data_IF_842206788282
#
_entry.id   IF_842206788282
#
_cell.length_a   1.000
_cell.length_b   1.000
_cell.length_c   1.000
_cell.angle_alpha   90.00
_cell.angle_beta   90.00
_cell.angle_gamma   90.00
#
_symmetry.space_group_name_H-M   'P 1'
#
loop_
_entity.id
_entity.type
_entity.pdbx_description
1 polymer ?
#
# COMPACT_ATOMS: atom_id res chain seq x y z
N UNK A 1 -0.59 -61.34 19.43
CA UNK A 1 0.85 -60.67 19.68
C UNK A 1 1.69 -60.66 18.62
N UNK A 2 2.27 -59.32 18.40
CA UNK A 2 3.06 -58.88 17.53
C UNK A 2 2.86 -59.11 16.00
N UNK A 3 2.70 -57.40 15.45
CA UNK A 3 4.17 -56.62 15.09
C UNK A 3 3.66 -55.40 14.81
N UNK A 4 4.33 -54.80 15.18
CA UNK A 4 5.21 -53.63 15.25
C UNK A 4 4.63 -52.80 14.13
N UNK A 5 3.68 -51.16 14.42
CA UNK A 5 3.74 -50.17 13.70
C UNK A 5 4.75 -49.09 13.36
N UNK A 6 5.06 -49.32 12.11
CA UNK A 6 6.01 -48.62 11.26
C UNK A 6 5.61 -47.64 11.00
N UNK A 7 5.85 -46.46 11.27
CA UNK A 7 6.18 -45.26 10.71
C UNK A 7 5.63 -44.31 9.65
N UNK A 8 4.57 -43.66 9.55
CA UNK A 8 3.96 -42.70 8.59
C UNK A 8 4.49 -41.10 9.21
N UNK A 9 5.25 -40.85 8.82
CA UNK A 9 5.82 -39.56 8.73
C UNK A 9 4.95 -38.34 8.62
N UNK A 10 3.75 -37.87 9.86
CA UNK A 10 3.25 -36.84 9.29
C UNK A 10 3.93 -35.71 9.21
N UNK A 11 3.56 -35.03 7.67
CA UNK A 11 4.06 -33.64 6.93
C UNK A 11 3.99 -32.70 7.86
N UNK A 12 4.09 -32.25 8.95
CA UNK A 12 3.53 -31.12 10.18
C UNK A 12 3.30 -30.05 8.48
N UNK A 13 2.25 -29.92 7.88
CA UNK A 13 2.24 -28.33 7.25
C UNK A 13 1.61 -27.70 8.48
N UNK A 14 3.25 -26.69 8.84
CA UNK A 14 2.96 -25.65 9.50
C UNK A 14 1.55 -25.14 9.11
N UNK A 15 0.97 -24.58 9.83
CA UNK A 15 0.10 -23.39 9.43
C UNK A 15 1.03 -22.37 9.49
N UNK A 16 1.04 -21.80 8.01
CA UNK A 16 1.88 -20.79 8.25
C UNK A 16 1.02 -19.32 8.42
N UNK A 17 2.16 -18.54 9.68
CA UNK A 17 1.63 -17.43 10.58
C UNK A 17 0.91 -16.44 9.36
N UNK A 18 -0.41 -16.38 9.71
CA UNK A 18 -1.28 -15.63 9.62
C UNK A 18 -0.74 -14.12 9.96
N UNK A 19 0.29 -12.92 9.12
CA UNK A 19 1.01 -12.06 9.49
C UNK A 19 -0.33 -11.45 9.87
N UNK A 20 -0.66 -10.46 11.34
CA UNK A 20 -1.94 -10.10 11.85
C UNK A 20 -2.60 -8.93 11.26
N UNK A 21 -2.66 -9.15 9.44
CA UNK A 21 -2.82 -8.03 8.86
C UNK A 21 -4.55 -8.16 8.49
N UNK A 22 -4.98 -7.16 7.60
CA UNK A 22 -6.30 -7.50 7.22
C UNK A 22 -6.43 -8.71 5.72
N UNK A 23 -7.62 -9.80 6.03
CA UNK A 23 -7.32 -10.77 5.47
C UNK A 23 -9.04 -10.64 4.71
N UNK A 24 -9.06 -10.67 3.83
CA UNK A 24 -10.39 -10.22 3.07
C UNK A 24 -11.01 -11.80 2.12
N UNK A 25 -12.15 -12.21 2.01
CA UNK A 25 -12.60 -12.96 1.39
C UNK A 25 -12.52 -12.55 -0.19
N UNK A 26 -11.84 -13.99 -0.48
CA UNK A 26 -11.93 -13.99 -2.31
C UNK A 26 -13.09 -14.73 -2.96
N UNK A 27 -13.53 -13.72 -4.03
CA UNK A 27 -15.27 -14.34 -4.42
C UNK A 27 -14.76 -15.11 -5.38
N UNK A 28 -15.05 -16.09 -5.05
CA UNK A 28 -15.14 -17.63 -6.27
C UNK A 28 -16.20 -19.13 -5.72
N UNK A 29 -17.16 -19.34 -6.70
CA UNK A 29 -17.84 -20.35 -6.88
C UNK A 29 -17.46 -21.79 -6.50
N UNK A 30 -15.98 -22.35 -6.40
CA UNK A 30 -15.56 -23.52 -6.48
C UNK A 30 -14.41 -23.10 -5.16
N UNK A 31 -14.39 -23.95 -4.01
CA UNK A 31 -13.72 -24.10 -2.92
C UNK A 31 -11.93 -25.53 -3.56
N UNK A 32 -11.29 -24.82 -3.44
CA UNK A 32 -10.04 -25.64 -3.74
C UNK A 32 -9.08 -26.18 -2.13
N UNK A 33 -9.79 -25.03 -1.47
CA UNK A 33 -8.88 -25.43 0.19
C UNK A 33 -9.30 -26.70 0.98
N UNK A 34 -8.18 -26.92 1.59
CA UNK A 34 -8.18 -28.01 2.79
C UNK A 34 -9.64 -27.73 3.42
N UNK A 35 -10.46 -28.93 3.59
CA UNK A 35 -11.62 -29.03 4.45
C UNK A 35 -11.87 -28.00 5.76
N UNK A 36 -12.74 -27.41 5.63
CA UNK A 36 -13.23 -26.16 6.32
C UNK A 36 -12.44 -24.41 6.03
N UNK A 37 -12.15 -24.71 5.58
CA UNK A 37 -11.12 -23.51 4.85
C UNK A 37 -11.31 -22.71 3.46
N UNK A 38 -11.44 -22.09 3.52
CA UNK A 38 -12.05 -21.18 2.44
C UNK A 38 -10.78 -20.54 1.98
N UNK A 39 -11.23 -19.79 -0.03
CA UNK A 39 -9.93 -18.56 -0.53
C UNK A 39 -10.24 -17.86 0.17
N UNK A 40 -9.06 -17.03 0.48
CA UNK A 40 -9.06 -15.36 1.42
C UNK A 40 -7.78 -14.85 0.42
N UNK A 41 -7.88 -13.63 0.52
CA UNK A 41 -6.56 -12.55 0.10
C UNK A 41 -5.90 -11.97 1.22
N UNK A 42 -4.54 -12.63 0.95
CA UNK A 42 -3.97 -11.54 2.63
C UNK A 42 -2.97 -10.74 1.75
N UNK A 43 -2.36 -9.53 2.37
CA UNK A 43 -1.49 -8.85 1.51
C UNK A 43 -1.81 -8.88 -0.03
N UNK A 44 -2.33 -9.11 -1.03
CA UNK A 44 -2.65 -9.37 -2.32
C UNK A 44 -2.43 -10.73 -2.64
N UNK A 45 -2.32 -11.50 -1.83
CA UNK A 45 -1.52 -12.88 -2.11
C UNK A 45 -3.05 -13.98 -1.91
N UNK A 46 -3.67 -14.80 -2.71
CA UNK A 46 -4.87 -15.69 -2.77
C UNK A 46 -4.11 -16.94 -2.19
N UNK A 47 -4.41 -17.16 -0.40
CA UNK A 47 -4.59 -18.41 -0.04
C UNK A 47 -5.37 -19.28 1.02
N UNK A 48 -5.55 -20.04 1.73
CA UNK A 48 -6.83 -20.62 2.64
C UNK A 48 -6.35 -20.30 3.72
N UNK A 49 -7.88 -20.07 4.10
CA UNK A 49 -8.04 -19.32 5.62
C UNK A 49 -9.36 -18.75 5.93
N UNK A 50 -9.31 -18.07 6.63
CA UNK A 50 -10.76 -17.66 7.58
C UNK A 50 -10.82 -15.86 7.22
N UNK A 51 -11.94 -15.55 6.67
CA UNK A 51 -11.69 -14.30 6.29
C UNK A 51 -12.11 -13.19 8.15
N UNK A 52 -11.49 -11.99 7.79
CA UNK A 52 -11.91 -11.53 9.50
C UNK A 52 -12.41 -10.18 8.64
N UNK A 53 -12.49 -10.23 7.48
CA UNK A 53 -13.58 -8.92 7.08
C UNK A 53 -14.55 -8.98 6.09
N UNK A 54 -15.50 -7.87 5.72
CA UNK A 54 -16.59 -8.63 4.90
C UNK A 54 -16.36 -8.52 4.03
N UNK A 55 -15.59 -7.26 3.41
CA UNK A 55 -15.34 -7.09 1.85
C UNK A 55 -14.19 -7.49 1.00
N UNK A 56 -14.59 -7.27 0.09
CA UNK A 56 -13.28 -8.01 -0.77
C UNK A 56 -12.20 -7.26 -0.62
N UNK A 57 -10.85 -7.82 -1.25
CA UNK A 57 -9.75 -6.88 -1.15
C UNK A 57 -9.68 -6.02 -2.48
N UNK A 58 -10.64 -6.65 -3.45
CA UNK A 58 -10.41 -5.25 -4.67
C UNK A 58 -11.38 -3.84 -4.17
N UNK A 59 -12.39 -4.38 -3.52
CA UNK A 59 -13.10 -3.46 -2.84
C UNK A 59 -12.47 -2.16 -1.81
N UNK A 60 -11.44 -2.97 -0.87
CA UNK A 60 -10.55 -2.72 0.21
C UNK A 60 -10.02 -1.27 -0.58
N UNK A 61 -8.82 -1.94 -1.66
CA UNK A 61 -8.13 -1.37 -2.21
C UNK A 61 -9.11 0.15 -3.52
N UNK A 62 -10.22 -0.19 -3.40
CA UNK A 62 -10.99 0.85 -4.17
C UNK A 62 -10.81 2.46 -3.36
N UNK A 63 -10.95 2.41 -2.27
CA UNK A 63 -11.42 3.36 -1.14
C UNK A 63 -10.74 4.33 -2.00
N UNK A 64 -10.74 5.61 -1.82
CA UNK A 64 -10.09 6.84 -2.05
C UNK A 64 -9.74 7.28 -1.11
N UNK A 65 -7.91 7.54 -0.95
CA UNK A 65 -7.37 7.82 -0.17
C UNK A 65 -7.17 9.67 -0.13
N UNK A 66 -7.44 9.96 0.42
CA UNK A 66 -7.68 11.52 0.78
C UNK A 66 -6.46 12.18 0.90
N UNK A 67 -5.47 11.95 -0.48
CA UNK A 67 -3.86 12.58 -0.18
C UNK A 67 -3.93 14.26 0.28
N UNK A 68 -3.37 14.51 1.32
CA UNK A 68 -3.26 15.83 1.22
C UNK A 68 -2.06 16.41 0.67
N UNK A 69 -2.19 17.09 -0.63
CA UNK A 69 -1.39 18.07 -1.64
C UNK A 69 -1.26 19.57 -1.17
N UNK A 70 -0.01 19.43 -0.89
CA UNK A 70 0.39 20.74 -0.32
C UNK A 70 0.66 21.72 -1.57
N UNK A 71 -0.32 22.62 -1.48
CA UNK A 71 0.31 23.77 -2.64
C UNK A 71 1.26 24.34 -2.51
N UNK A 72 2.23 24.54 -3.29
CA UNK A 72 3.92 25.15 -3.39
C UNK A 72 2.50 27.02 -3.43
N UNK A 73 3.50 27.77 -2.31
CA UNK A 73 2.96 29.05 -2.32
C UNK A 73 3.63 30.12 -3.71
N UNK A 74 3.07 30.20 -4.54
CA UNK A 74 3.68 30.66 -6.06
C UNK A 74 3.87 32.29 -5.10
N UNK A 75 5.19 32.28 -4.95
CA UNK A 75 5.68 34.02 -4.55
C UNK A 75 5.61 34.75 -6.65
N UNK A 76 4.64 36.01 -6.41
CA UNK A 76 4.80 36.54 -7.34
C UNK A 76 5.61 37.82 -7.44
N UNK A 77 7.33 37.85 -8.01
CA UNK A 77 7.99 38.43 -7.81
C UNK A 77 7.37 40.18 -8.08
N UNK A 78 7.72 40.49 -6.84
CA UNK A 78 7.54 42.20 -6.86
C UNK A 78 8.69 42.97 -8.44
N UNK A 79 7.83 43.40 -9.32
CA UNK A 79 8.56 44.10 -10.56
C UNK A 79 8.97 45.22 -9.99
N UNK A 80 10.49 45.45 -9.54
CA UNK A 80 11.15 46.42 -9.16
C UNK A 80 11.27 47.29 -10.26
N UNK A 81 10.62 48.30 -10.17
CA UNK A 81 10.45 49.64 -11.28
C UNK A 81 11.99 50.08 -11.46
N UNK A 82 11.95 50.39 -12.84
CA UNK A 82 13.67 50.48 -13.35
C UNK A 82 13.67 51.81 -12.85
N UNK A 83 15.10 52.20 -12.21
CA UNK A 83 15.58 53.14 -11.69
C UNK A 83 16.06 54.31 -12.65
N UNK A 84 15.13 55.51 -12.50
CA UNK A 84 15.52 56.50 -13.79
C UNK A 84 16.64 56.76 -13.32
N UNK A 85 17.93 56.68 -14.01
CA UNK A 85 19.02 57.49 -14.82
C UNK A 85 20.23 57.48 -13.24
N UNK A 86 21.20 57.05 -13.82
CA UNK A 86 22.25 57.69 -12.97
C UNK A 86 22.56 58.72 -13.21
N UNK A 87 23.03 59.77 -12.48
CA UNK A 87 23.47 61.17 -12.81
C UNK A 87 24.84 61.13 -13.15
N UNK A 88 25.49 61.38 -14.47
CA UNK A 88 26.19 61.42 -14.91
C UNK A 88 26.88 62.64 -14.52
N UNK A 89 28.13 62.30 -13.42
CA UNK A 89 29.12 63.08 -12.91
C UNK A 89 30.37 63.06 -14.04
N UNK A 90 30.39 63.99 -14.82
CA UNK A 90 31.62 64.48 -15.10
C UNK A 90 31.88 66.06 -15.83
N UNK A 91 33.16 66.24 -15.15
CA UNK A 91 33.53 67.77 -16.16
C UNK A 91 33.03 69.30 -15.23
N UNK A 92 33.78 69.18 -14.73
CA UNK A 92 34.56 71.03 -13.95
C UNK A 92 35.86 71.24 -14.78
N UNK A 93 35.85 71.95 -15.35
CA UNK A 93 37.18 72.26 -16.51
C UNK A 93 36.72 73.29 -17.71
N UNK A 94 37.60 74.31 -16.89
CA UNK A 94 38.47 75.52 -17.74
C UNK A 94 36.90 76.52 -18.31
#
# INVERSE_FOLDING_TARGET
MVKTALSAAALIVAPTLLSAGNVYPYPTAVNYCPAGLQPVTANGVICCGVPNRNVSYAEAMRHPVKTKVHKARRSHPERIPRQKGIPTGKGLGD
#
